data_IF_075198966815
#
_entry.id   IF_075198966815
#
_cell.length_a   1.000
_cell.length_b   1.000
_cell.length_c   1.000
_cell.angle_alpha   90.00
_cell.angle_beta   90.00
_cell.angle_gamma   90.00
#
_symmetry.space_group_name_H-M   'P 1'
#
loop_
_entity.id
_entity.type
_entity.pdbx_description
1 polymer ?
#
# COMPACT_ATOMS: atom_id res chain seq x y z
N UNK A 1 7.53 24.85 -4.78
CA UNK A 1 6.78 23.28 -4.93
C UNK A 1 7.82 21.98 -5.47
N UNK A 2 8.96 21.72 -6.04
CA UNK A 2 10.22 21.21 -5.43
C UNK A 2 10.69 20.93 -3.79
N UNK A 3 10.92 22.31 -3.17
CA UNK A 3 11.44 21.77 -1.64
C UNK A 3 10.05 21.50 -1.04
N UNK A 4 8.87 21.57 -1.44
CA UNK A 4 7.99 21.60 -0.58
C UNK A 4 7.41 20.04 -1.20
N UNK A 5 7.70 19.40 -1.86
CA UNK A 5 7.65 18.05 -1.88
C UNK A 5 8.91 17.36 -0.67
N UNK A 6 10.31 17.61 -0.43
CA UNK A 6 11.29 17.49 -0.23
C UNK A 6 10.62 17.45 1.39
N UNK A 7 9.95 18.58 2.01
CA UNK A 7 9.89 18.95 3.32
C UNK A 7 8.46 17.98 3.86
N UNK A 8 7.91 17.66 2.71
CA UNK A 8 6.54 16.73 3.19
C UNK A 8 7.37 15.18 3.30
N UNK A 9 8.18 14.66 2.38
CA UNK A 9 8.64 13.44 1.95
C UNK A 9 9.43 13.33 3.44
N UNK A 10 10.49 14.48 3.81
CA UNK A 10 11.02 13.95 4.96
C UNK A 10 10.53 14.12 6.46
N UNK A 11 9.00 14.65 6.00
CA UNK A 11 8.67 14.56 7.58
C UNK A 11 7.60 13.52 7.14
N UNK A 12 7.17 12.40 6.54
CA UNK A 12 6.78 11.16 6.20
C UNK A 12 7.89 10.62 6.52
N UNK A 13 9.15 10.30 6.26
CA UNK A 13 10.44 9.43 6.16
C UNK A 13 10.81 9.35 8.07
N UNK A 14 10.38 10.83 8.61
CA UNK A 14 10.23 10.87 10.30
C UNK A 14 9.28 10.27 10.70
N UNK A 15 7.97 9.89 10.44
CA UNK A 15 7.27 9.30 10.88
C UNK A 15 7.30 7.43 10.19
N UNK A 16 7.12 7.26 9.62
CA UNK A 16 7.82 6.05 9.03
C UNK A 16 9.02 5.15 9.71
N UNK A 17 10.13 6.35 10.44
CA UNK A 17 11.09 5.68 11.26
C UNK A 17 11.00 5.61 12.50
N UNK A 18 9.98 5.96 13.19
CA UNK A 18 9.45 5.74 14.28
C UNK A 18 9.08 4.32 15.07
N UNK A 19 9.20 3.67 13.94
CA UNK A 19 8.76 2.40 14.35
C UNK A 19 9.01 1.85 12.78
N UNK A 20 9.80 0.94 12.47
CA UNK A 20 10.61 0.57 10.83
C UNK A 20 9.64 -0.66 10.73
N UNK A 21 8.88 -1.49 11.66
CA UNK A 21 7.96 -2.35 10.94
C UNK A 21 6.91 -1.81 10.38
N UNK A 22 7.10 -2.06 9.28
CA UNK A 22 5.54 -1.63 8.08
C UNK A 22 4.49 -2.31 8.09
N UNK A 23 4.35 -3.49 9.05
CA UNK A 23 3.54 -4.21 9.63
C UNK A 23 2.54 -3.53 11.02
N UNK A 24 2.81 -2.34 11.07
CA UNK A 24 2.49 -1.74 11.85
C UNK A 24 1.06 -0.35 11.37
N UNK A 25 0.13 -1.20 11.47
CA UNK A 25 -0.98 0.05 11.35
C UNK A 25 -0.90 1.51 11.84
N UNK A 26 -0.19 1.32 12.96
CA UNK A 26 -0.14 2.84 13.53
C UNK A 26 0.18 3.77 13.16
N UNK A 27 1.52 3.34 12.51
CA UNK A 27 2.10 4.15 11.80
C UNK A 27 2.12 4.78 10.66
N UNK A 28 1.43 3.74 9.64
CA UNK A 28 0.90 4.09 8.47
C UNK A 28 -0.67 5.19 8.62
N UNK A 29 -1.13 4.58 9.93
CA UNK A 29 -2.26 6.11 10.21
C UNK A 29 -1.93 6.63 10.60
N UNK A 30 -0.54 7.49 11.23
CA UNK A 30 0.06 8.57 11.83
C UNK A 30 0.46 9.14 10.61
N UNK A 31 1.15 9.05 9.47
CA UNK A 31 1.37 8.78 7.99
C UNK A 31 0.46 9.29 7.37
N UNK A 32 -0.73 9.20 7.31
CA UNK A 32 -2.07 9.57 6.69
C UNK A 32 -3.13 10.45 7.33
N UNK A 33 -2.94 10.31 8.37
CA UNK A 33 -3.08 11.81 9.33
C UNK A 33 -2.45 13.03 9.40
N UNK A 34 -0.95 13.03 8.57
CA UNK A 34 -0.21 14.06 8.76
C UNK A 34 -0.63 14.75 6.93
N UNK A 35 -1.26 13.75 6.31
CA UNK A 35 -1.30 14.19 4.74
C UNK A 35 -2.84 14.55 4.73
N UNK A 36 -3.39 14.03 5.45
CA UNK A 36 -4.74 14.20 6.08
C UNK A 36 -4.94 15.91 6.55
N UNK A 37 -4.22 15.98 7.63
CA UNK A 37 -4.29 17.58 8.13
C UNK A 37 -3.54 18.69 7.16
N UNK A 38 -2.69 18.35 6.29
CA UNK A 38 -2.26 19.07 5.44
C UNK A 38 -2.33 19.07 3.86
N UNK A 39 -3.89 18.88 3.82
CA UNK A 39 -4.83 18.51 2.48
C UNK A 39 -4.80 19.47 1.59
N UNK A 40 -4.85 20.77 1.87
CA UNK A 40 -4.69 21.64 1.31
C UNK A 40 -4.01 22.10 0.13
N UNK A 41 -2.72 21.87 1.03
CA UNK A 41 -1.07 21.54 0.52
C UNK A 41 -0.74 20.36 -0.62
N UNK A 42 -1.13 19.33 0.16
CA UNK A 42 -0.90 17.84 -0.68
C UNK A 42 -1.92 17.74 -1.98
N UNK A 43 -3.21 18.22 -2.17
CA UNK A 43 -4.16 18.17 -2.91
C UNK A 43 -3.63 18.44 -4.45
N UNK A 44 -3.32 19.86 -4.32
CA UNK A 44 -2.54 20.61 -5.80
C UNK A 44 -1.42 19.83 -6.23
N UNK A 45 -0.61 19.45 -5.19
CA UNK A 45 0.42 18.91 -5.39
C UNK A 45 0.32 17.08 -6.07
N UNK A 46 -0.21 16.59 -5.79
CA UNK A 46 -0.91 15.43 -6.18
C UNK A 46 -1.72 15.25 -7.32
N UNK A 47 -2.34 16.27 -7.99
CA UNK A 47 -3.13 16.62 -9.25
C UNK A 47 -2.73 17.42 -9.87
N UNK A 48 -1.27 18.23 -9.98
CA UNK A 48 -0.92 19.17 -10.70
C UNK A 48 0.74 18.96 -10.70
N UNK A 49 1.25 17.94 -9.99
CA UNK A 49 2.86 17.63 -10.16
C UNK A 49 3.37 17.36 -11.02
N UNK A 50 4.14 17.36 -12.09
CA UNK A 50 4.80 17.01 -12.99
C UNK A 50 5.10 15.58 -12.20
N UNK A 51 5.29 14.42 -13.13
CA UNK A 51 5.78 12.96 -12.47
C UNK A 51 5.45 12.64 -11.06
N UNK A 52 4.99 13.38 -9.99
CA UNK A 52 4.20 13.04 -8.99
C UNK A 52 4.36 11.72 -8.57
N UNK A 53 3.39 10.91 -9.12
CA UNK A 53 3.50 9.27 -9.29
C UNK A 53 4.28 8.79 -9.12
N UNK A 54 5.44 8.59 -10.58
CA UNK A 54 6.52 8.41 -9.86
C UNK A 54 7.51 8.72 -9.30
N UNK A 55 7.52 9.94 -8.95
CA UNK A 55 8.23 10.21 -7.12
C UNK A 55 8.08 9.41 -6.06
N UNK A 56 6.67 9.30 -6.08
CA UNK A 56 6.22 8.66 -4.58
C UNK A 56 5.87 7.55 -4.75
N UNK A 57 5.54 6.46 -6.24
CA UNK A 57 5.97 5.29 -6.02
C UNK A 57 7.24 4.94 -5.27
N UNK A 58 8.25 5.63 -6.83
CA UNK A 58 9.79 5.26 -6.23
C UNK A 58 10.35 5.19 -4.65
N UNK A 59 9.92 6.56 -4.06
CA UNK A 59 9.72 6.59 -2.50
C UNK A 59 9.35 5.46 -2.04
N UNK A 60 8.32 5.03 -2.38
CA UNK A 60 7.41 4.23 -1.13
C UNK A 60 8.40 2.70 -1.84
N UNK A 61 8.31 2.33 -2.74
CA UNK A 61 9.71 1.22 -3.01
C UNK A 61 10.89 1.41 -2.40
N UNK A 62 11.89 2.14 -2.13
CA UNK A 62 12.77 2.73 -1.47
C UNK A 62 12.31 2.64 -0.03
N UNK A 63 11.53 2.96 0.88
CA UNK A 63 10.89 3.00 2.23
C UNK A 63 10.50 1.54 2.32
N UNK A 64 10.14 0.35 1.19
CA UNK A 64 10.01 -0.83 1.51
C UNK A 64 11.14 -1.99 1.46
N UNK A 65 11.98 -1.41 0.27
CA UNK A 65 13.30 -1.86 0.35
C UNK A 65 14.28 -1.63 1.96
N UNK A 66 14.34 -0.26 2.28
CA UNK A 66 14.98 -0.50 3.36
C UNK A 66 14.45 -0.40 4.66
N UNK A 67 13.27 -1.56 4.52
CA UNK A 67 12.27 -1.73 6.18
C UNK A 67 12.94 -3.07 6.52
N UNK A 68 12.28 -3.08 7.94
CA UNK A 68 12.75 -4.36 8.68
C UNK A 68 11.93 -5.78 8.73
N UNK A 69 10.89 -5.24 7.36
CA UNK A 69 9.76 -6.43 6.72
C UNK A 69 11.18 -8.10 6.69
N UNK A 70 11.12 -8.84 7.47
CA UNK A 70 11.44 -10.06 7.56
C UNK A 70 11.18 -10.81 6.29
N UNK A 71 12.50 -11.17 5.59
CA UNK A 71 12.29 -12.47 4.50
C UNK A 71 11.62 -11.69 3.25
N UNK A 72 11.44 -10.11 3.01
CA UNK A 72 10.42 -9.49 2.31
C UNK A 72 10.52 -10.00 1.05
N UNK A 73 11.86 -10.30 0.27
CA UNK A 73 12.00 -10.37 -0.50
C UNK A 73 11.26 -12.11 -1.30
N UNK A 74 11.45 -13.01 -0.23
CA UNK A 74 10.56 -14.73 -0.60
C UNK A 74 9.07 -14.32 -0.47
N UNK A 75 9.02 -13.47 0.85
CA UNK A 75 7.24 -13.36 1.11
C UNK A 75 6.53 -12.26 -0.12
N UNK A 76 7.55 -11.93 -0.69
CA UNK A 76 6.79 -11.40 -2.17
C UNK A 76 6.92 -12.06 -3.23
N UNK A 77 7.74 -12.73 -3.48
CA UNK A 77 7.95 -13.67 -4.81
C UNK A 77 6.94 -14.77 -4.66
N UNK A 78 6.66 -15.17 -3.43
CA UNK A 78 5.35 -16.32 -2.74
C UNK A 78 3.87 -15.61 -3.17
N UNK A 79 4.03 -14.76 -2.37
CA UNK A 79 2.48 -14.52 -2.69
C UNK A 79 2.28 -13.95 -4.12
N UNK A 80 2.85 -13.56 -4.88
CA UNK A 80 2.50 -12.65 -6.29
C UNK A 80 2.63 -14.14 -7.47
N UNK A 81 3.75 -14.65 -6.68
CA UNK A 81 3.95 -15.77 -8.16
C UNK A 81 4.86 -15.42 -8.56
N UNK A 82 5.75 -14.61 -8.73
CA UNK A 82 6.18 -13.68 -9.83
C UNK A 82 7.84 -13.01 -9.37
N UNK A 83 9.04 -12.59 -10.21
CA UNK A 83 10.11 -12.88 -9.77
C UNK A 83 9.93 -11.27 -8.58
N UNK A 84 10.92 -11.28 -7.66
CA UNK A 84 10.99 -10.25 -6.90
C UNK A 84 10.85 -9.00 -7.55
N UNK A 85 10.99 -8.33 -8.43
CA UNK A 85 11.03 -6.74 -8.95
C UNK A 85 10.06 -6.83 -9.27
N UNK A 86 9.13 -7.48 -10.06
CA UNK A 86 7.93 -7.52 -10.38
C UNK A 86 6.80 -7.45 -9.08
N UNK A 87 7.26 -8.20 -8.15
CA UNK A 87 6.17 -8.36 -7.41
C UNK A 87 6.55 -7.09 -6.21
N UNK A 88 7.62 -6.44 -6.29
CA UNK A 88 7.91 -5.56 -5.38
C UNK A 88 7.35 -3.90 -6.05
N UNK A 89 7.32 -3.90 -7.21
CA UNK A 89 6.86 -3.15 -8.40
C UNK A 89 5.27 -3.00 -8.19
N UNK A 90 4.59 -4.35 -8.15
CA UNK A 90 3.12 -4.40 -7.83
C UNK A 90 2.59 -4.07 -6.54
N UNK A 91 3.69 -4.29 -5.31
CA UNK A 91 3.21 -4.14 -4.08
C UNK A 91 3.37 -2.10 -3.97
N UNK A 92 4.50 -1.72 -4.47
CA UNK A 92 5.02 0.12 -4.39
C UNK A 92 3.60 0.78 -4.94
N UNK A 93 3.13 -0.01 -6.29
CA UNK A 93 1.90 0.61 -7.06
C UNK A 93 0.48 0.56 -6.21
N UNK A 94 0.73 -0.59 -5.69
CA UNK A 94 -0.78 -0.70 -4.87
C UNK A 94 -0.86 0.65 -3.85
N UNK A 95 0.46 0.65 -3.25
CA UNK A 95 0.00 1.69 -1.91
C UNK A 95 -0.40 2.52 -2.79
N UNK A 96 0.83 3.05 -3.71
CA UNK A 96 0.16 4.56 -4.55
C UNK A 96 -0.87 4.76 -4.75
N UNK A 97 -1.37 3.71 -5.85
CA UNK A 97 -3.05 3.84 -5.99
C UNK A 97 -3.74 3.94 -4.72
N UNK A 98 -3.71 3.57 -3.44
CA UNK A 98 -4.67 3.90 -2.45
C UNK A 98 -4.62 5.64 -2.17
N UNK A 99 -3.24 5.44 -1.94
CA UNK A 99 -3.11 7.47 -1.47
C UNK A 99 -3.75 8.43 -2.39
N UNK A 100 -3.25 8.06 -3.94
CA UNK A 100 -3.55 8.76 -4.56
C UNK A 100 -5.02 9.18 -5.18
N UNK A 101 -5.46 7.97 -5.08
CA UNK A 101 -7.12 7.29 -4.86
C UNK A 101 -8.35 8.02 -3.96
N UNK A 102 -7.26 8.15 -2.61
CA UNK A 102 -7.91 8.63 -1.26
C UNK A 102 -7.81 10.44 -1.43
N UNK A 103 -7.03 10.75 -2.11
CA UNK A 103 -6.51 12.37 -2.27
C UNK A 103 -7.09 13.08 -3.71
N UNK A 104 -7.39 12.40 -4.73
CA UNK A 104 -8.11 12.45 -5.67
C UNK A 104 -9.75 12.70 -5.46
N UNK A 105 -10.45 11.75 -4.70
CA UNK A 105 -12.01 11.60 -4.24
C UNK A 105 -11.91 12.67 -2.67
N UNK A 106 -11.37 14.07 -2.70
CA UNK A 106 -11.27 14.72 -1.64
C UNK A 106 -11.08 14.15 -0.44
N UNK A 107 -10.26 13.34 -0.21
CA UNK A 107 -10.28 12.50 1.18
C UNK A 107 -11.45 11.96 2.24
N UNK A 108 -11.83 11.37 0.90
CA UNK A 108 -13.21 10.85 2.00
C UNK A 108 -13.31 9.85 3.04
N UNK A 109 -12.79 9.07 2.82
CA UNK A 109 -12.15 7.93 3.79
C UNK A 109 -11.33 8.60 4.99
N UNK A 110 -11.43 8.05 6.31
CA UNK A 110 -10.40 8.64 7.08
C UNK A 110 -9.39 8.32 7.33
N UNK A 111 -8.20 8.57 7.51
CA UNK A 111 -6.74 8.09 7.53
C UNK A 111 -6.68 6.53 8.28
N UNK A 112 -7.46 6.64 9.25
CA UNK A 112 -7.83 4.70 9.42
C UNK A 112 -8.06 3.78 8.68
N UNK A 113 -9.18 4.35 7.99
CA UNK A 113 -9.95 3.25 7.36
C UNK A 113 -9.09 3.27 5.76
N UNK A 114 -8.27 3.79 5.59
CA UNK A 114 -7.44 4.17 4.37
C UNK A 114 -5.57 2.95 4.46
N UNK A 115 -5.87 3.19 5.99
CA UNK A 115 -4.58 2.72 6.54
C UNK A 115 -5.33 1.02 6.94
N UNK A 116 -6.17 1.01 6.96
CA UNK A 116 -6.88 -0.63 6.65
C UNK A 116 -6.68 -1.27 5.01
N UNK A 117 -7.13 -0.41 4.64
CA UNK A 117 -7.27 -0.81 3.26
C UNK A 117 -5.80 -1.15 2.83
N UNK A 118 -4.60 -0.46 2.69
CA UNK A 118 -3.25 -0.51 2.48
C UNK A 118 -3.25 -1.88 3.18
N UNK A 119 -3.23 -1.81 4.49
CA UNK A 119 -2.65 -3.32 5.23
C UNK A 119 -3.29 -4.35 4.56
N UNK A 120 -4.47 -4.60 4.53
CA UNK A 120 -5.41 -5.64 3.63
C UNK A 120 -5.09 -5.73 1.93
N UNK A 121 -4.85 -4.30 1.27
CA UNK A 121 -4.15 -4.70 0.01
C UNK A 121 -2.66 -5.61 -0.31
N UNK A 122 -2.03 -5.21 0.69
CA UNK A 122 -0.62 -5.46 0.76
C UNK A 122 -0.15 -6.55 2.39
N UNK A 123 -1.39 -7.39 2.62
CA UNK A 123 -1.32 -7.86 3.53
C UNK A 123 -0.44 -9.40 3.11
N UNK A 124 0.93 -9.36 2.71
CA UNK A 124 1.84 -10.28 2.61
C UNK A 124 2.22 -12.00 2.87
N UNK A 125 1.11 -11.54 4.87
CA UNK A 125 1.31 -12.35 5.88
C UNK A 125 0.15 -13.64 5.74
N UNK A 126 -1.11 -12.92 5.47
CA UNK A 126 -2.22 -13.61 4.68
C UNK A 126 -2.29 -14.05 3.68
N UNK A 127 -1.15 -14.73 3.01
CA UNK A 127 -1.05 -15.32 1.76
C UNK A 127 -2.11 -16.51 1.29
N UNK A 128 -2.67 -17.05 2.92
CA UNK A 128 -3.10 -18.41 2.80
C UNK A 128 -4.66 -18.13 2.47
N UNK A 129 -5.10 -16.77 3.49
CA UNK A 129 -6.59 -16.22 2.81
C UNK A 129 -6.56 -15.88 1.35
N UNK A 130 -6.40 -15.69 0.77
CA UNK A 130 -6.54 -15.42 -0.71
C UNK A 130 -6.33 -17.02 -1.09
N UNK A 131 -5.76 -18.10 -0.98
CA UNK A 131 -5.48 -19.18 -1.18
C UNK A 131 -7.13 -19.87 -0.32
N UNK A 132 -7.83 -20.04 0.79
CA UNK A 132 -8.69 -19.80 1.28
C UNK A 132 -10.01 -19.68 0.41
N UNK A 133 -10.14 -18.20 0.19
CA UNK A 133 -10.77 -17.78 -0.23
C UNK A 133 -11.40 -18.68 -2.38
N UNK A 134 -10.46 -18.12 -3.05
CA UNK A 134 -10.07 -19.20 -4.59
C UNK A 134 -10.04 -20.66 -3.77
N UNK A 135 -9.62 -21.73 -3.10
CA UNK A 135 -10.04 -22.71 -2.63
C UNK A 135 -11.46 -22.95 -2.23
N UNK A 136 -12.16 -22.13 -1.11
CA UNK A 136 -13.69 -21.86 -1.15
C UNK A 136 -14.70 -21.52 -2.35
N UNK A 137 -14.23 -21.09 -2.95
CA UNK A 137 -14.93 -20.32 -4.47
C UNK A 137 -14.95 -21.97 -5.32
N UNK A 138 -13.64 -22.49 -5.51
CA UNK A 138 -13.59 -23.59 -5.91
C UNK A 138 -14.09 -25.14 -5.74
N UNK A 139 -14.59 -25.16 -4.65
CA UNK A 139 -15.12 -25.75 -3.50
C UNK A 139 -16.76 -25.73 -3.53
N UNK A 140 -17.11 -24.48 -3.81
CA UNK A 140 -18.39 -24.02 -4.19
C UNK A 140 -18.79 -24.37 -5.91
N UNK A 141 -18.02 -24.12 -6.26
CA UNK A 141 -18.02 -24.19 -7.99
C UNK A 141 -18.41 -25.91 -7.97
N UNK A 142 -17.50 -26.81 -7.29
CA UNK A 142 -17.37 -28.14 -7.07
C UNK A 142 -18.77 -28.81 -6.68
N UNK A 143 -18.80 -28.43 -5.97
CA UNK A 143 -20.41 -29.13 -5.03
C UNK A 143 -21.52 -28.43 -6.09
N UNK A 144 -21.57 -26.93 -6.63
CA UNK A 144 -22.64 -26.60 -7.64
C UNK A 144 -22.32 -27.36 -8.85
N UNK A 145 -21.40 -28.13 -9.53
CA UNK A 145 -20.89 -28.96 -10.30
C UNK A 145 -21.83 -30.57 -10.18
N UNK A 146 -21.19 -30.82 -8.75
CA UNK A 146 -21.19 -32.23 -8.38
C UNK A 146 -23.01 -32.25 -7.80
N UNK A 147 -23.99 -31.76 -8.00
CA UNK A 147 -25.28 -31.24 -7.47
C UNK A 147 -25.82 -31.96 -8.98
N UNK A 148 -25.38 -31.94 -10.05
CA UNK A 148 -26.14 -31.95 -11.68
C UNK A 148 -26.14 -33.50 -11.85
N UNK A 149 -25.90 -34.64 -10.66
CA UNK A 149 -26.23 -36.31 -11.02
C UNK A 149 -27.06 -36.54 -9.49
#
# INVERSE_FOLDING_TARGET
MKQTIIIVLDKITTILNQDSSLDNINVIEEMLCFLYQNKRMIQPIAKNFPNIKIIIKKYITEVVENSEISNLKNRLEKFYKLPYDYALDIFSVTIEVIIFNWINNDFKESPKEVAQFIVSAVDIQNASFFELLLAQDFIQHLKESCKIF
#
